data_IF_388727630343
#
_entry.id   IF_388727630343
#
_cell.length_a   1.000
_cell.length_b   1.000
_cell.length_c   1.000
_cell.angle_alpha   90.00
_cell.angle_beta   90.00
_cell.angle_gamma   90.00
#
_symmetry.space_group_name_H-M   'P 1'
#
loop_
_entity.id
_entity.type
_entity.pdbx_description
1 polymer ?
#
# COMPACT_ATOMS: atom_id res chain seq x y z
N UNK A 1 -10.75 28.46 13.78
CA UNK A 1 -10.49 27.86 12.52
C UNK A 1 -9.61 27.77 12.31
N UNK A 2 -8.85 26.73 12.12
CA UNK A 2 -7.65 26.56 11.75
C UNK A 2 -7.10 26.91 10.05
N UNK A 3 -6.08 27.65 10.31
CA UNK A 3 -5.51 27.70 8.77
C UNK A 3 -4.64 26.90 8.89
N UNK A 4 -5.04 25.84 7.91
CA UNK A 4 -3.84 24.75 7.28
C UNK A 4 -3.11 25.56 6.47
N UNK A 5 -1.65 25.57 6.97
CA UNK A 5 -0.37 26.30 6.78
C UNK A 5 0.17 25.49 5.34
N UNK A 6 -1.07 26.54 4.25
CA UNK A 6 -0.43 26.16 2.93
C UNK A 6 0.22 27.65 2.56
N UNK A 7 1.45 27.54 2.07
CA UNK A 7 2.46 29.12 1.52
C UNK A 7 1.88 29.27 0.38
N UNK A 8 1.07 29.95 0.41
CA UNK A 8 0.92 31.06 -0.68
C UNK A 8 1.27 32.24 -1.28
N UNK A 9 2.60 32.43 -0.35
CA UNK A 9 3.05 33.63 -0.97
C UNK A 9 3.84 33.12 -1.95
N UNK A 10 4.57 31.88 -2.12
CA UNK A 10 5.01 31.44 -3.38
C UNK A 10 4.61 31.73 -4.75
N UNK A 11 2.89 31.38 -4.71
CA UNK A 11 1.73 31.66 -5.79
C UNK A 11 1.98 32.95 -6.54
N UNK A 12 1.91 33.93 -5.77
CA UNK A 12 1.36 35.52 -5.80
C UNK A 12 3.27 35.83 -5.99
N UNK A 13 3.55 35.20 -5.92
CA UNK A 13 5.27 36.03 -6.38
C UNK A 13 5.45 35.12 -7.86
N UNK A 14 5.22 34.01 -7.75
CA UNK A 14 5.43 32.65 -9.46
C UNK A 14 4.11 33.76 -10.42
N UNK A 15 3.60 34.08 -9.82
CA UNK A 15 2.51 34.74 -10.75
C UNK A 15 2.50 36.48 -11.07
N UNK A 16 3.76 37.04 -10.20
CA UNK A 16 4.36 38.00 -10.57
C UNK A 16 5.98 38.33 -11.05
N UNK A 17 6.23 37.13 -11.57
CA UNK A 17 7.72 36.93 -11.76
C UNK A 17 7.62 35.68 -13.29
N UNK A 18 6.18 35.62 -13.67
CA UNK A 18 6.02 35.00 -15.08
C UNK A 18 6.60 33.67 -15.03
N UNK A 19 6.74 32.77 -13.91
CA UNK A 19 6.71 31.69 -13.98
C UNK A 19 5.78 30.34 -14.11
N UNK A 20 5.58 29.69 -14.41
CA UNK A 20 4.45 28.28 -15.27
C UNK A 20 3.62 28.67 -13.98
N UNK A 21 2.67 29.01 -13.88
CA UNK A 21 1.45 29.09 -12.63
C UNK A 21 0.98 27.48 -12.90
N UNK A 22 0.66 27.23 -14.04
CA UNK A 22 -0.02 25.95 -13.95
C UNK A 22 0.59 24.79 -13.11
N UNK A 23 2.45 24.74 -13.62
CA UNK A 23 3.13 23.90 -13.18
C UNK A 23 3.15 24.29 -11.40
N UNK A 24 3.19 25.02 -10.70
CA UNK A 24 3.07 25.58 -9.46
C UNK A 24 1.39 25.02 -8.64
N UNK A 25 0.75 25.79 -9.50
CA UNK A 25 -0.93 25.08 -9.60
C UNK A 25 -1.34 23.56 -9.32
N UNK A 26 -0.31 22.90 -9.84
CA UNK A 26 -0.45 21.52 -10.04
C UNK A 26 0.40 20.92 -8.70
N UNK A 27 1.40 21.38 -8.65
CA UNK A 27 2.32 21.25 -7.27
C UNK A 27 1.93 20.98 -5.96
N UNK A 28 0.85 22.34 -5.71
CA UNK A 28 0.61 23.06 -4.47
C UNK A 28 -0.83 22.09 -4.47
N UNK A 29 -1.62 21.37 -5.85
CA UNK A 29 -2.67 20.88 -5.52
C UNK A 29 -2.10 19.07 -4.91
N UNK A 30 -1.30 18.89 -5.65
CA UNK A 30 -0.22 17.21 -5.24
C UNK A 30 -0.53 17.58 -3.42
N UNK A 31 0.37 18.23 -3.01
CA UNK A 31 0.57 18.38 -1.80
C UNK A 31 -0.51 18.44 -0.91
N UNK A 32 -1.74 19.57 -1.05
CA UNK A 32 -2.58 19.37 -0.80
C UNK A 32 -3.66 18.13 -0.78
N UNK A 33 -3.41 17.26 -1.97
CA UNK A 33 -3.72 15.74 -1.87
C UNK A 33 -3.21 15.42 -1.02
N UNK A 34 -2.41 15.19 -0.48
CA UNK A 34 -1.07 14.04 0.72
C UNK A 34 -1.45 14.60 1.48
N UNK A 35 -1.88 15.64 1.84
CA UNK A 35 -2.08 16.30 3.26
C UNK A 35 -3.60 15.87 3.32
N UNK A 36 -4.61 15.57 2.66
CA UNK A 36 -5.79 14.95 2.99
C UNK A 36 -6.47 16.24 3.08
N UNK A 37 -6.50 17.35 1.84
CA UNK A 37 -7.39 18.45 1.77
C UNK A 37 -8.13 18.01 0.84
N UNK A 38 -9.90 18.18 0.74
CA UNK A 38 -10.70 18.12 -0.23
C UNK A 38 -10.51 18.95 -0.94
N UNK A 39 -10.89 18.34 -2.43
CA UNK A 39 -10.73 19.00 -3.55
C UNK A 39 -11.71 20.64 -3.40
N UNK A 40 -12.88 20.42 -2.71
CA UNK A 40 -13.89 21.56 -2.97
C UNK A 40 -13.19 22.63 -1.93
N UNK A 41 -12.11 22.27 -1.21
CA UNK A 41 -11.70 23.46 -0.20
C UNK A 41 -10.50 23.47 -1.16
N UNK A 42 -9.55 23.21 -1.89
CA UNK A 42 -8.62 23.81 -2.82
C UNK A 42 -9.55 24.37 -3.34
N UNK A 43 -10.30 24.08 -4.19
CA UNK A 43 -11.23 24.96 -5.88
C UNK A 43 -11.86 26.13 -4.71
N UNK A 44 -12.66 26.12 -3.78
CA UNK A 44 -12.82 27.72 -2.88
C UNK A 44 -11.84 28.22 -2.56
N UNK A 45 -10.70 27.78 -2.32
CA UNK A 45 -9.51 28.54 -2.09
C UNK A 45 -8.86 29.23 -3.43
N UNK A 46 -8.88 28.85 -4.56
CA UNK A 46 -7.96 29.14 -5.48
C UNK A 46 -9.30 30.28 -6.25
N UNK A 47 -10.64 29.82 -6.34
CA UNK A 47 -11.34 31.06 -6.41
C UNK A 47 -11.46 32.31 -5.24
N UNK A 48 -11.13 31.70 -4.15
CA UNK A 48 -10.62 33.20 -3.47
C UNK A 48 -9.33 34.03 -3.80
N UNK A 49 -8.59 33.67 -4.21
CA UNK A 49 -6.94 33.84 -4.71
C UNK A 49 -7.48 34.60 -5.70
N UNK A 50 -7.93 34.46 -6.82
CA UNK A 50 -8.48 35.28 -7.89
C UNK A 50 -9.35 36.27 -8.07
N UNK A 51 -10.09 36.41 -6.76
CA UNK A 51 -11.31 37.37 -6.62
C UNK A 51 -10.51 39.03 -6.60
N UNK A 52 -11.41 39.29 -7.00
CA UNK A 52 -12.89 39.49 -7.94
C UNK A 52 -13.03 38.45 -9.26
N UNK A 53 -11.66 38.48 -9.68
CA UNK A 53 -11.63 38.04 -11.26
C UNK A 53 -11.24 35.74 -10.74
N UNK A 54 -12.52 35.46 -12.29
CA UNK A 54 -12.00 33.59 -11.95
C UNK A 54 -10.83 33.18 -12.56
N UNK A 55 -10.45 32.15 -11.71
CA UNK A 55 -9.40 32.00 -12.02
C UNK A 55 -8.99 30.98 -13.73
N UNK A 56 -8.36 30.65 -14.43
CA UNK A 56 -8.34 30.05 -15.65
C UNK A 56 -8.47 28.87 -16.14
N UNK A 57 -9.39 28.59 -16.52
CA UNK A 57 -9.80 27.35 -16.54
C UNK A 57 -8.74 25.86 -16.48
N UNK A 58 -7.90 26.49 -17.63
CA UNK A 58 -6.72 25.55 -17.68
C UNK A 58 -5.67 25.01 -16.67
N UNK A 59 -6.27 26.34 -15.40
CA UNK A 59 -5.36 26.37 -13.99
C UNK A 59 -6.12 25.41 -13.14
N UNK A 60 -7.45 25.63 -13.33
CA UNK A 60 -8.16 25.30 -12.37
C UNK A 60 -8.08 23.16 -13.01
N UNK A 61 -8.12 23.50 -14.40
CA UNK A 61 -8.25 21.66 -14.81
C UNK A 61 -6.99 21.25 -14.49
N UNK A 62 -5.93 21.99 -14.28
CA UNK A 62 -4.47 21.05 -14.09
C UNK A 62 -4.24 20.45 -12.40
N UNK A 63 -4.85 21.92 -11.16
CA UNK A 63 -4.94 21.65 -10.09
C UNK A 63 -5.80 20.53 -9.85
N UNK A 64 -7.18 20.20 -10.41
CA UNK A 64 -7.74 19.14 -9.99
C UNK A 64 -7.44 17.74 -10.69
N UNK A 65 -6.69 17.75 -11.92
CA UNK A 65 -6.07 16.74 -12.37
C UNK A 65 -5.03 16.50 -11.35
N UNK A 66 -3.79 16.93 -11.25
CA UNK A 66 -2.75 17.07 -9.78
C UNK A 66 -3.58 16.33 -8.45
N UNK A 67 -4.51 17.27 -7.80
CA UNK A 67 -5.18 16.24 -6.94
C UNK A 67 -5.62 15.34 -6.77
N UNK A 68 -6.35 15.04 -8.03
CA UNK A 68 -6.78 13.65 -7.93
C UNK A 68 -6.15 12.59 -8.45
N UNK A 69 -4.83 12.64 -9.13
CA UNK A 69 -3.44 12.07 -9.60
C UNK A 69 -2.68 11.86 -7.89
N UNK A 70 -2.54 12.35 -7.36
CA UNK A 70 -2.07 12.24 -5.92
C UNK A 70 -2.84 12.11 -4.61
N UNK A 71 -4.18 12.30 -4.59
CA UNK A 71 -5.17 11.49 -3.83
C UNK A 71 -5.13 9.77 -4.23
N UNK A 72 -5.09 9.51 -5.25
CA UNK A 72 -5.34 8.28 -5.50
C UNK A 72 -4.07 7.43 -5.22
N UNK A 73 -2.93 7.88 -5.11
CA UNK A 73 -2.07 7.32 -4.46
C UNK A 73 -1.79 7.22 -2.95
N UNK A 74 -2.14 8.55 -2.23
CA UNK A 74 -2.92 8.31 -0.89
C UNK A 74 -3.86 7.15 -0.29
N UNK A 75 -5.13 7.51 -1.46
CA UNK A 75 -6.41 6.41 -1.08
C UNK A 75 -5.90 4.59 -0.72
N UNK A 76 -5.00 4.80 -1.60
CA UNK A 76 -4.04 2.97 -1.70
C UNK A 76 -4.05 2.76 -0.25
N UNK A 77 -3.07 3.95 0.18
CA UNK A 77 -2.46 3.82 1.79
C UNK A 77 -3.57 3.59 3.08
N UNK A 78 -5.07 4.20 2.87
CA UNK A 78 -5.94 4.05 3.27
C UNK A 78 -6.78 2.63 3.76
N UNK A 79 -6.68 1.76 2.68
CA UNK A 79 -7.38 0.48 2.90
C UNK A 79 -6.79 -0.57 3.07
N UNK A 80 -7.33 -1.44 4.23
CA UNK A 80 -6.26 -2.47 5.05
C UNK A 80 -6.25 -3.36 3.90
N UNK A 81 -7.28 -3.39 2.66
CA UNK A 81 -6.91 -3.93 1.26
C UNK A 81 -7.01 -3.40 0.25
N UNK A 82 -6.23 -3.96 -0.99
CA UNK A 82 -6.19 -3.75 -2.00
C UNK A 82 -7.60 -4.08 -2.89
N UNK A 83 -7.80 -3.14 -3.37
CA UNK A 83 -9.26 -3.43 -3.68
C UNK A 83 -9.91 -4.39 -5.47
N UNK A 84 -8.38 -4.35 -6.18
CA UNK A 84 -7.93 -5.00 -7.03
C UNK A 84 -7.99 -6.84 -6.65
N UNK A 85 -7.11 -6.64 -5.46
CA UNK A 85 -7.04 -7.86 -5.15
C UNK A 85 -7.33 -8.73 -4.58
N UNK A 86 -7.84 -8.07 -3.41
CA UNK A 86 -8.67 -8.51 -2.04
C UNK A 86 -7.39 -8.90 -1.11
N UNK A 87 -6.21 -8.58 -1.53
CA UNK A 87 -4.82 -9.00 -0.67
C UNK A 87 -4.61 -7.83 0.29
N UNK A 88 -4.64 -8.20 1.30
CA UNK A 88 -4.16 -7.04 2.33
C UNK A 88 -3.10 -6.07 2.12
N UNK A 89 -3.01 -5.08 2.43
CA UNK A 89 -1.98 -3.84 2.19
C UNK A 89 -0.61 -4.50 3.48
N UNK A 90 0.40 -4.07 3.06
CA UNK A 90 1.60 -4.10 3.75
C UNK A 90 1.38 -3.16 5.00
N UNK A 91 0.75 -2.47 5.13
CA UNK A 91 0.41 -1.00 6.01
C UNK A 91 -0.77 -2.31 7.26
N UNK A 92 -1.29 -3.03 6.50
CA UNK A 92 -2.59 -3.85 7.37
C UNK A 92 -1.74 -5.19 8.30
N UNK A 93 -0.84 -5.65 7.31
CA UNK A 93 -0.38 -6.77 7.83
C UNK A 93 0.70 -5.91 9.01
N UNK A 94 1.54 -4.56 8.98
CA UNK A 94 2.31 -4.18 10.25
C UNK A 94 0.90 -4.04 11.29
N UNK A 95 0.18 -3.87 11.01
CA UNK A 95 -1.26 -3.46 12.14
C UNK A 95 -1.28 -4.99 12.96
N UNK A 96 -1.30 -5.59 12.20
CA UNK A 96 -2.05 -6.91 12.65
C UNK A 96 -0.79 -7.79 13.63
N UNK A 97 0.77 -7.11 13.10
CA UNK A 97 2.20 -8.18 13.63
C UNK A 97 1.98 -6.96 14.68
N UNK A 98 1.90 -5.63 15.03
CA UNK A 98 2.19 -5.09 16.08
C UNK A 98 1.08 -5.52 17.85
N UNK A 99 -0.16 -6.15 16.67
CA UNK A 99 -1.02 -6.77 17.46
C UNK A 99 -0.35 -8.25 18.72
N UNK A 100 0.02 -8.82 17.29
CA UNK A 100 0.48 -9.78 17.89
C UNK A 100 1.57 -9.55 18.87
N UNK A 101 2.55 -8.98 18.87
CA UNK A 101 3.85 -8.33 19.96
C UNK A 101 3.10 -7.86 21.01
N UNK A 102 2.40 -7.42 20.61
CA UNK A 102 1.66 -6.69 22.18
C UNK A 102 1.32 -7.89 22.94
N UNK A 103 0.26 -8.73 22.26
CA UNK A 103 -0.57 -10.05 22.72
C UNK A 103 0.44 -10.78 23.72
N UNK A 104 1.48 -10.91 22.72
CA UNK A 104 2.95 -11.79 23.27
C UNK A 104 3.55 -11.30 24.81
N UNK A 105 3.81 -9.44 24.54
CA UNK A 105 4.48 -8.98 25.52
C UNK A 105 3.59 -9.15 27.06
N UNK A 106 2.00 -9.63 27.17
CA UNK A 106 1.05 -9.61 27.98
C UNK A 106 1.10 -10.99 28.20
N UNK A 107 1.03 -11.85 27.32
CA UNK A 107 0.97 -13.19 27.88
C UNK A 107 2.27 -14.01 27.74
N UNK A 108 3.44 -13.23 27.45
CA UNK A 108 5.18 -13.77 27.97
C UNK A 108 5.31 -14.82 26.96
N UNK A 109 4.70 -14.51 25.75
CA UNK A 109 5.09 -15.74 24.77
C UNK A 109 6.24 -15.21 23.67
N UNK A 110 6.53 -16.19 22.76
CA UNK A 110 7.29 -15.13 21.83
C UNK A 110 6.45 -15.32 20.48
N UNK A 111 6.41 -14.20 19.65
CA UNK A 111 5.27 -14.13 18.68
C UNK A 111 5.75 -15.34 17.74
N UNK A 112 7.33 -15.49 17.55
CA UNK A 112 7.81 -16.77 17.04
C UNK A 112 7.26 -17.79 17.18
N UNK A 113 6.96 -18.21 18.40
CA UNK A 113 6.75 -19.52 18.88
C UNK A 113 5.48 -20.14 18.21
N UNK A 114 4.16 -18.60 18.14
CA UNK A 114 2.68 -18.70 17.93
C UNK A 114 2.71 -18.36 16.04
N UNK A 115 3.17 -17.57 15.94
CA UNK A 115 2.90 -17.01 14.29
C UNK A 115 4.36 -17.45 13.59
N UNK A 116 4.12 -17.41 12.04
CA UNK A 116 4.79 -17.76 10.85
C UNK A 116 4.68 -16.75 10.05
N UNK A 117 5.47 -16.25 8.99
CA UNK A 117 5.31 -16.04 7.84
C UNK A 117 5.91 -17.31 6.69
N UNK A 118 4.85 -17.40 5.72
CA UNK A 118 5.22 -17.92 4.54
C UNK A 118 5.14 -16.87 3.40
N UNK A 119 6.50 -16.64 2.83
CA UNK A 119 6.64 -15.65 1.79
C UNK A 119 6.69 -16.40 0.38
N UNK A 120 6.11 -15.79 -0.27
CA UNK A 120 5.73 -16.39 -2.16
C UNK A 120 6.79 -15.43 -2.87
N UNK A 121 7.55 -15.82 -3.50
CA UNK A 121 8.58 -15.20 -4.59
C UNK A 121 8.11 -15.53 -5.96
N UNK A 122 7.69 -14.64 -6.54
CA UNK A 122 7.14 -15.18 -7.87
C UNK A 122 8.09 -14.06 -8.97
N UNK A 123 8.76 -15.10 -9.69
CA UNK A 123 10.01 -14.77 -10.58
C UNK A 123 9.45 -15.02 -12.38
N UNK A 124 8.04 -14.41 -12.26
CA UNK A 124 7.34 -14.31 -13.22
C UNK A 124 7.52 -12.80 -13.84
N UNK A 125 8.01 -12.86 -15.47
CA UNK A 125 8.43 -11.49 -15.39
C UNK A 125 6.74 -11.11 -16.81
N UNK A 126 6.53 -10.28 -15.78
CA UNK A 126 4.63 -9.18 -16.15
C UNK A 126 5.13 -8.64 -17.45
N UNK A 127 4.24 -8.36 -18.18
CA UNK A 127 4.63 -7.21 -19.21
C UNK A 127 3.98 -6.05 -19.02
N UNK A 128 2.76 -6.11 -18.07
CA UNK A 128 2.30 -5.02 -17.24
C UNK A 128 1.87 -5.11 -15.97
N UNK A 129 1.38 -3.99 -15.19
CA UNK A 129 1.28 -4.18 -13.92
C UNK A 129 -0.41 -4.74 -14.04
N UNK A 130 -1.22 -4.73 -15.01
CA UNK A 130 -2.65 -5.55 -14.70
C UNK A 130 -1.93 -7.18 -14.88
N UNK A 131 -0.92 -7.61 -15.27
CA UNK A 131 -0.51 -9.13 -15.49
C UNK A 131 -0.37 -9.59 -14.00
N UNK A 132 0.55 -8.62 -13.69
CA UNK A 132 0.65 -8.95 -12.31
C UNK A 132 -0.21 -8.61 -11.34
N UNK A 133 -1.05 -7.92 -11.46
CA UNK A 133 -2.18 -7.93 -10.65
C UNK A 133 -3.87 -9.12 -10.82
N UNK A 134 -3.31 -9.83 -11.96
CA UNK A 134 -4.00 -10.96 -12.20
C UNK A 134 -3.48 -11.87 -11.66
N UNK A 135 -2.06 -12.04 -12.05
CA UNK A 135 -1.23 -13.37 -11.32
C UNK A 135 -1.44 -13.19 -9.64
N UNK A 136 -1.47 -12.07 -8.88
CA UNK A 136 -1.45 -12.00 -7.46
C UNK A 136 -2.74 -12.42 -6.73
N UNK A 137 -4.09 -11.91 -8.29
CA UNK A 137 -5.36 -12.94 -7.76
C UNK A 137 -5.03 -14.66 -7.39
N UNK A 138 -4.73 -14.67 -8.62
CA UNK A 138 -4.39 -16.25 -9.03
C UNK A 138 -3.84 -16.77 -7.83
N UNK A 139 -3.24 -16.47 -7.39
CA UNK A 139 -1.91 -16.68 -6.51
C UNK A 139 -3.21 -16.46 -5.04
N UNK A 140 -3.49 -15.44 -5.19
CA UNK A 140 -4.89 -15.25 -3.32
C UNK A 140 -5.67 -16.34 -3.14
N UNK A 141 -6.21 -16.54 -4.82
CA UNK A 141 -7.14 -17.11 -4.67
C UNK A 141 -7.02 -19.01 -3.91
N UNK A 142 -5.91 -19.42 -4.99
CA UNK A 142 -4.72 -20.46 -4.79
C UNK A 142 -4.56 -20.46 -3.04
N UNK A 143 -3.90 -19.81 -2.38
CA UNK A 143 -3.55 -19.57 -0.52
C UNK A 143 -5.05 -19.55 -0.20
N UNK A 144 -5.97 -18.84 -0.52
CA UNK A 144 -7.23 -19.09 0.32
C UNK A 144 -7.89 -20.31 0.48
N UNK A 145 -7.34 -20.91 -0.75
CA UNK A 145 -7.96 -22.78 -0.13
C UNK A 145 -6.98 -23.44 0.97
N UNK A 146 -6.06 -22.64 0.93
CA UNK A 146 -5.30 -23.59 2.75
C UNK A 146 -4.97 -22.86 3.73
N UNK A 147 -5.25 -21.49 3.45
CA UNK A 147 -5.38 -20.72 5.09
C UNK A 147 -6.94 -20.64 4.73
N UNK A 148 -7.89 -20.82 5.56
CA UNK A 148 -9.25 -20.76 5.75
C UNK A 148 -9.70 -19.74 6.62
N UNK A 149 -9.01 -19.05 8.35
CA UNK A 149 -8.98 -18.96 8.83
C UNK A 149 -8.99 -17.61 9.13
N UNK A 150 -8.11 -17.27 10.14
CA UNK A 150 -7.58 -15.91 10.60
C UNK A 150 -6.55 -15.47 10.02
N UNK A 151 -5.83 -16.07 8.88
CA UNK A 151 -4.72 -15.43 8.17
C UNK A 151 -4.93 -14.69 7.43
N UNK A 152 -3.54 -13.85 7.65
CA UNK A 152 -3.42 -12.43 6.49
C UNK A 152 -2.70 -12.92 5.14
N UNK A 153 -3.14 -12.91 4.29
CA UNK A 153 -2.28 -12.73 2.97
C UNK A 153 -2.70 -11.52 2.42
N UNK A 154 -0.91 -10.66 2.30
CA UNK A 154 -1.23 -9.84 2.12
C UNK A 154 0.39 -9.69 0.85
N UNK A 155 0.18 -8.55 -0.03
CA UNK A 155 1.40 -8.09 -1.15
C UNK A 155 2.09 -7.16 -0.33
N UNK A 156 3.43 -7.35 -0.32
CA UNK A 156 4.43 -6.25 -0.20
C UNK A 156 4.84 -5.57 -1.15
N UNK A 157 4.85 -5.98 -2.34
CA UNK A 157 5.50 -5.88 -3.96
C UNK A 157 4.56 -6.37 -4.77
N UNK A 158 4.33 -6.39 -6.09
CA UNK A 158 4.09 -6.98 -7.29
C UNK A 158 4.35 -8.39 -7.05
N UNK A 159 5.24 -8.54 -6.80
CA UNK A 159 6.31 -10.23 -7.03
C UNK A 159 6.31 -10.37 -5.73
N UNK A 160 6.44 -9.82 -4.29
CA UNK A 160 6.35 -10.62 -3.48
C UNK A 160 5.10 -10.69 -2.43
N UNK A 161 4.34 -11.73 -2.32
CA UNK A 161 3.75 -12.20 -1.47
C UNK A 161 3.62 -12.44 -0.20
N UNK A 162 2.86 -12.83 1.26
CA UNK A 162 2.83 -12.91 2.54
C UNK A 162 1.72 -13.36 2.85
N UNK A 163 2.01 -14.93 3.89
CA UNK A 163 1.11 -15.15 4.58
C UNK A 163 1.20 -15.13 5.92
N UNK A 164 0.77 -14.36 7.02
CA UNK A 164 0.96 -14.47 8.37
C UNK A 164 -0.03 -15.55 8.61
N UNK A 165 0.21 -16.70 9.10
CA UNK A 165 -0.58 -17.82 9.75
C UNK A 165 0.26 -18.23 11.29
N UNK A 166 -0.58 -19.08 12.23
CA UNK A 166 -0.23 -19.87 13.04
C UNK A 166 1.17 -20.66 12.62
N UNK A 167 1.98 -20.45 13.42
CA UNK A 167 3.06 -21.24 13.39
C UNK A 167 3.00 -22.72 13.19
N UNK A 168 1.79 -23.63 14.05
CA UNK A 168 2.17 -24.82 13.82
C UNK A 168 1.17 -25.20 12.56
N UNK A 169 0.67 -24.26 11.54
CA UNK A 169 -0.10 -24.58 10.29
C UNK A 169 1.15 -24.57 9.39
N UNK A 170 2.12 -23.87 9.39
CA UNK A 170 2.86 -23.52 8.19
C UNK A 170 4.39 -24.33 8.99
N UNK A 171 4.18 -25.28 7.71
CA UNK A 171 4.71 -26.05 7.93
C UNK A 171 5.25 -27.27 6.66
N UNK A 172 6.05 -28.35 6.36
CA UNK A 172 6.44 -28.41 5.31
C UNK A 172 5.29 -29.29 4.01
N UNK A 173 4.63 -29.72 4.57
CA UNK A 173 3.34 -30.46 3.70
C UNK A 173 2.52 -29.06 3.16
N UNK A 174 2.42 -28.38 3.90
CA UNK A 174 1.11 -26.96 4.10
C UNK A 174 2.17 -26.32 2.33
N UNK A 175 3.59 -25.82 2.60
CA UNK A 175 4.27 -25.89 1.73
C UNK A 175 4.20 -26.03 0.11
N UNK A 176 3.89 -28.03 0.37
CA UNK A 176 4.08 -28.70 -1.01
C UNK A 176 2.77 -28.55 -1.76
N UNK A 177 1.92 -28.44 -0.76
CA UNK A 177 0.21 -28.12 -1.37
C UNK A 177 0.31 -26.64 -2.19
N UNK A 178 0.70 -25.79 -1.31
CA UNK A 178 0.60 -24.28 -2.08
C UNK A 178 1.70 -24.20 -3.06
N UNK A 179 2.63 -25.14 -3.38
CA UNK A 179 4.10 -25.14 -4.45
C UNK A 179 2.51 -25.93 -4.97
N UNK A 180 2.00 -27.01 -5.16
CA UNK A 180 1.17 -27.63 -6.37
C UNK A 180 0.17 -27.15 -6.55
N UNK A 181 -0.93 -25.92 -6.06
CA UNK A 181 -1.79 -25.04 -6.06
C UNK A 181 -1.35 -23.99 -6.68
N UNK A 182 -0.06 -23.25 -6.60
CA UNK A 182 0.55 -22.39 -7.80
C UNK A 182 1.18 -22.98 -8.78
N UNK A 183 1.01 -23.88 -8.73
CA UNK A 183 1.85 -24.79 -10.29
C UNK A 183 0.52 -25.18 -11.07
N UNK A 184 -0.84 -25.50 -10.40
CA UNK A 184 -1.86 -25.67 -11.22
C UNK A 184 -2.88 -24.55 -11.39
N UNK A 185 -2.91 -23.57 -10.34
CA UNK A 185 -3.98 -22.82 -10.19
C UNK A 185 -3.73 -21.68 -10.48
N UNK A 186 -2.15 -20.89 -10.33
CA UNK A 186 -2.09 -19.57 -10.65
C UNK A 186 -0.82 -20.02 -12.02
N UNK A 187 -0.82 -20.81 -12.32
CA UNK A 187 0.10 -21.09 -13.57
C UNK A 187 1.49 -20.64 -13.17
N UNK A 188 2.12 -20.77 -11.76
CA UNK A 188 3.43 -20.25 -11.67
C UNK A 188 4.44 -21.51 -11.47
N UNK A 189 5.09 -21.85 -12.41
CA UNK A 189 5.88 -23.23 -12.61
C UNK A 189 6.85 -23.58 -11.56
N UNK A 190 7.44 -22.48 -10.94
CA UNK A 190 8.75 -22.99 -9.78
C UNK A 190 8.24 -21.50 -8.90
N UNK A 191 7.27 -21.41 -7.83
CA UNK A 191 7.55 -20.11 -7.13
C UNK A 191 8.50 -20.66 -5.56
N UNK A 192 8.62 -19.41 -5.07
CA UNK A 192 10.14 -18.95 -4.27
C UNK A 192 9.25 -19.60 -3.34
N UNK A 193 9.08 -20.39 -2.31
CA UNK A 193 8.56 -20.17 -0.84
C UNK A 193 9.50 -20.22 -0.08
N UNK A 194 8.94 -19.56 1.23
CA UNK A 194 10.24 -19.76 1.85
C UNK A 194 9.08 -19.36 3.96
N UNK A 195 9.63 -20.10 4.47
CA UNK A 195 9.17 -19.97 6.02
C UNK A 195 9.94 -19.15 6.77
N UNK A 196 9.40 -17.81 7.15
CA UNK A 196 9.97 -16.86 7.77
C UNK A 196 9.84 -17.07 9.39
N UNK A 197 10.56 -17.05 10.29
CA UNK A 197 10.08 -16.68 12.20
C UNK A 197 10.06 -15.27 11.91
N UNK A 198 9.59 -14.95 12.72
CA UNK A 198 8.97 -13.44 13.20
C UNK A 198 10.09 -13.03 13.85
N UNK A 199 10.54 -11.66 13.96
CA UNK A 199 11.30 -10.99 14.50
C UNK A 199 11.41 -11.32 16.26
N UNK A 200 12.17 -11.26 16.79
CA UNK A 200 12.22 -11.21 18.42
C UNK A 200 11.91 -9.80 19.01
N UNK A 201 12.13 -9.34 18.26
CA UNK A 201 11.52 -7.87 18.98
C UNK A 201 10.76 -6.92 17.62
N UNK A 202 9.44 -6.13 18.08
CA UNK A 202 8.79 -5.63 17.73
C UNK A 202 9.44 -4.45 16.63
N UNK A 203 10.63 -3.87 17.01
CA UNK A 203 11.61 -2.53 16.65
C UNK A 203 12.01 -3.53 15.34
N UNK A 204 12.33 -4.45 15.01
CA UNK A 204 12.76 -5.61 13.76
C UNK A 204 11.69 -5.40 12.70
N UNK A 205 10.29 -5.48 12.85
CA UNK A 205 9.53 -5.71 12.01
C UNK A 205 9.45 -4.64 10.44
N UNK A 206 9.92 -3.09 11.20
CA UNK A 206 9.88 -2.88 9.74
C UNK A 206 11.15 -3.28 8.47
N UNK A 207 12.56 -3.78 9.04
CA UNK A 207 13.73 -4.31 8.65
C UNK A 207 13.14 -5.62 8.03
N UNK A 208 12.75 -6.57 8.64
CA UNK A 208 12.32 -7.99 8.58
C UNK A 208 10.88 -7.88 7.26
N UNK A 209 10.18 -6.87 7.12
CA UNK A 209 9.14 -6.32 5.71
C UNK A 209 10.17 -5.89 4.58
N UNK A 210 10.76 -5.14 4.65
CA UNK A 210 11.66 -4.64 3.63
C UNK A 210 12.83 -6.23 2.95
N UNK A 211 13.43 -6.78 4.07
CA UNK A 211 13.87 -8.14 3.92
C UNK A 211 13.27 -9.68 3.09
N UNK A 212 11.96 -9.52 3.44
CA UNK A 212 10.70 -10.21 2.33
C UNK A 212 10.37 -9.82 1.36
N UNK A 213 11.02 -8.27 0.61
CA UNK A 213 10.38 -8.03 -1.00
C UNK A 213 11.39 -8.04 -1.59
N UNK A 214 12.86 -8.87 -0.92
CA UNK A 214 14.04 -8.94 -1.47
C UNK A 214 14.15 -10.06 -2.10
#
# INVERSE_FOLDING_TARGET
MQSFGIDTTVLDDALRTGSDALSFASALASQAAQQGVPLNHLLSHLENLYAPREPAYDLVRAASIAWADARQHVSLHETCHDPLTDLATSQHLAERLEGIYRKAAVEGTSPAETHAILSIGVKHAYVNELDAALSAIDIAQALRTVFVRDEVIAALDARSLVVLADARQVNDDVLRVVAVLMRRAAGIPSPHLRIESLPLREADIANFLVALSS
#
